data_IF_905102664340
#
_entry.id   IF_905102664340
#
_cell.length_a   1.000
_cell.length_b   1.000
_cell.length_c   1.000
_cell.angle_alpha   90.00
_cell.angle_beta   90.00
_cell.angle_gamma   90.00
#
_symmetry.space_group_name_H-M   'P 1'
#
loop_
_entity.id
_entity.type
_entity.pdbx_description
1 polymer ?
#
# COMPACT_ATOMS: atom_id res chain seq x y z
N UNK A 1 -56.48 -18.76 11.38
CA UNK A 1 -55.13 -17.66 10.56
C UNK A 1 -54.22 -17.55 11.08
N UNK A 2 -53.34 -18.83 11.82
CA UNK A 2 -52.00 -18.88 11.78
C UNK A 2 -51.30 -18.89 11.47
N UNK A 3 -50.60 -17.41 11.21
CA UNK A 3 -49.49 -17.13 10.17
C UNK A 3 -47.95 -17.98 10.86
N UNK A 4 -47.49 -19.37 9.84
CA UNK A 4 -46.29 -19.87 10.33
C UNK A 4 -45.01 -19.04 10.12
N UNK A 5 -43.97 -18.89 10.48
CA UNK A 5 -42.83 -18.46 10.45
C UNK A 5 -42.01 -19.37 9.49
N UNK A 6 -40.97 -18.24 8.89
CA UNK A 6 -40.29 -18.95 7.75
C UNK A 6 -39.01 -20.25 8.06
N UNK A 7 -38.87 -20.63 7.46
CA UNK A 7 -37.78 -21.85 7.50
C UNK A 7 -36.59 -21.69 6.61
N UNK A 8 -35.35 -21.17 7.79
CA UNK A 8 -34.13 -21.11 7.23
C UNK A 8 -33.82 -22.30 6.96
N UNK A 9 -32.81 -22.22 5.62
CA UNK A 9 -32.04 -23.46 5.13
C UNK A 9 -31.02 -23.23 5.46
N UNK A 10 -29.94 -24.31 6.27
CA UNK A 10 -29.13 -24.29 7.08
C UNK A 10 -28.19 -25.05 5.35
N UNK A 11 -27.47 -24.80 4.80
CA UNK A 11 -26.52 -25.54 3.66
C UNK A 11 -25.01 -25.81 4.66
N UNK A 12 -25.02 -26.99 5.20
CA UNK A 12 -23.98 -27.27 6.45
C UNK A 12 -22.81 -27.88 5.30
N UNK A 13 -21.50 -27.17 5.18
CA UNK A 13 -20.39 -28.01 4.50
C UNK A 13 -19.73 -28.98 5.37
N UNK A 14 -19.82 -30.30 5.40
CA UNK A 14 -18.77 -31.37 6.11
C UNK A 14 -17.56 -31.42 6.15
N UNK A 15 -16.42 -31.03 6.30
CA UNK A 15 -15.61 -31.31 7.05
C UNK A 15 -15.27 -32.74 7.77
N UNK A 16 -14.53 -33.28 7.37
CA UNK A 16 -13.86 -34.69 8.13
C UNK A 16 -13.40 -34.32 8.89
N UNK A 17 -13.67 -35.23 10.11
CA UNK A 17 -12.79 -34.73 11.44
C UNK A 17 -12.97 -33.41 12.45
N UNK A 18 -14.23 -33.50 13.21
CA UNK A 18 -14.28 -32.74 14.25
C UNK A 18 -14.91 -31.08 13.89
N UNK A 19 -15.85 -31.08 14.85
CA UNK A 19 -16.63 -29.59 14.93
C UNK A 19 -16.04 -28.61 15.20
N UNK A 20 -15.39 -28.01 13.78
CA UNK A 20 -14.48 -26.48 14.10
C UNK A 20 -15.60 -25.71 14.36
N UNK A 21 -16.13 -24.82 15.46
CA UNK A 21 -16.79 -23.79 16.23
C UNK A 21 -16.59 -22.64 15.92
N UNK A 22 -16.39 -22.27 14.58
CA UNK A 22 -15.64 -20.87 14.18
C UNK A 22 -16.83 -19.76 14.70
N UNK A 23 -16.29 -19.10 15.78
CA UNK A 23 -17.10 -17.87 16.38
C UNK A 23 -18.21 -17.08 15.15
N UNK A 24 -19.00 -17.34 15.05
CA UNK A 24 -20.02 -16.11 14.54
C UNK A 24 -19.30 -14.68 14.53
N UNK A 25 -18.59 -13.53 14.02
CA UNK A 25 -18.77 -12.38 14.55
C UNK A 25 -20.33 -11.67 14.10
N UNK A 26 -20.65 -11.79 15.44
CA UNK A 26 -22.08 -10.78 15.37
C UNK A 26 -21.99 -9.51 14.14
N UNK A 27 -22.58 -9.82 13.19
CA UNK A 27 -22.66 -8.71 12.18
C UNK A 27 -23.25 -7.57 13.02
N UNK A 28 -22.68 -6.59 13.26
CA UNK A 28 -23.02 -4.82 14.31
C UNK A 28 -24.58 -5.00 13.16
N UNK A 29 -25.94 -4.72 14.33
CA UNK A 29 -26.77 -4.20 13.21
C UNK A 29 -26.51 -2.41 12.74
N UNK A 30 -26.39 -2.29 11.55
CA UNK A 30 -25.52 -1.25 10.70
C UNK A 30 -26.53 0.30 12.20
N UNK A 31 -25.92 0.57 12.63
CA UNK A 31 -26.19 1.87 13.04
C UNK A 31 -25.78 3.19 12.21
N UNK A 32 -26.78 3.53 11.67
CA UNK A 32 -26.75 4.72 11.08
C UNK A 32 -25.78 5.56 11.38
N UNK A 33 -24.81 5.90 11.10
CA UNK A 33 -24.04 6.88 11.40
C UNK A 33 -24.56 8.51 10.89
N UNK A 34 -24.74 9.56 12.14
CA UNK A 34 -24.87 10.39 11.59
C UNK A 34 -24.17 11.11 10.33
N UNK A 35 -24.93 11.81 9.61
CA UNK A 35 -24.42 12.58 8.19
C UNK A 35 -24.42 13.91 8.95
N UNK A 36 -23.69 14.59 8.59
CA UNK A 36 -23.68 16.25 8.92
C UNK A 36 -23.12 16.98 7.64
N UNK A 37 -23.87 17.95 7.63
CA UNK A 37 -23.96 18.50 5.86
C UNK A 37 -23.20 19.51 6.52
N UNK A 38 -21.63 20.00 5.65
CA UNK A 38 -20.88 21.21 5.21
C UNK A 38 -21.71 21.75 4.08
N UNK A 39 -21.64 22.94 4.45
CA UNK A 39 -21.80 24.32 3.35
C UNK A 39 -20.90 24.93 2.98
N UNK A 40 -19.64 25.16 4.26
CA UNK A 40 -18.63 26.33 3.74
C UNK A 40 -17.23 24.98 3.79
N UNK A 41 -16.73 25.34 2.59
CA UNK A 41 -15.23 25.05 2.37
C UNK A 41 -14.26 25.44 3.26
N UNK A 42 -14.17 25.91 4.00
CA UNK A 42 -13.28 26.25 5.58
C UNK A 42 -13.84 25.96 6.45
N UNK A 43 -15.00 25.37 6.81
CA UNK A 43 -15.17 23.98 7.80
C UNK A 43 -14.55 23.62 8.71
N UNK A 44 -14.26 24.26 10.06
CA UNK A 44 -13.05 23.17 10.72
C UNK A 44 -12.90 21.81 11.07
N UNK A 45 -14.39 21.11 10.27
CA UNK A 45 -14.46 19.62 10.84
C UNK A 45 -13.84 18.91 9.62
N UNK A 46 -13.86 19.70 8.22
CA UNK A 46 -13.09 19.24 7.49
C UNK A 46 -11.28 19.58 7.15
N UNK A 47 -11.06 20.36 7.98
CA UNK A 47 -9.64 20.51 7.77
C UNK A 47 -8.62 19.44 7.63
N UNK A 48 -8.88 17.83 7.71
CA UNK A 48 -8.15 17.12 7.13
C UNK A 48 -7.83 17.33 5.40
N UNK A 49 -9.06 17.41 4.81
CA UNK A 49 -9.37 17.36 3.35
C UNK A 49 -8.84 18.47 2.67
N UNK A 50 -8.25 19.81 3.77
CA UNK A 50 -7.99 21.04 2.81
C UNK A 50 -6.42 20.97 1.95
N UNK A 51 -6.75 21.22 0.63
CA UNK A 51 -5.64 21.48 -0.14
C UNK A 51 -4.97 20.11 -0.81
N UNK A 52 -5.58 19.62 -0.70
CA UNK A 52 -5.18 17.91 -0.87
C UNK A 52 -4.05 17.71 -2.82
N UNK A 53 -4.08 19.10 -3.20
CA UNK A 53 -3.44 19.06 -4.05
C UNK A 53 -1.74 19.90 -4.03
N UNK A 54 -1.86 19.98 -2.92
CA UNK A 54 -0.61 20.90 -2.42
C UNK A 54 0.43 19.85 -1.60
N UNK A 55 1.56 19.39 -2.35
CA UNK A 55 2.08 18.35 -2.32
C UNK A 55 3.23 18.30 -1.04
N UNK A 56 3.85 19.61 -0.84
CA UNK A 56 4.61 20.34 0.00
C UNK A 56 4.00 20.53 1.51
N UNK A 57 2.93 20.90 1.59
CA UNK A 57 1.79 21.19 2.51
C UNK A 57 1.20 19.69 3.21
N UNK A 58 1.12 18.99 2.40
CA UNK A 58 0.59 17.50 2.53
C UNK A 58 1.63 16.84 3.47
N UNK A 59 2.97 16.56 2.44
CA UNK A 59 3.85 15.96 3.69
C UNK A 59 4.62 16.29 4.81
N UNK A 60 4.52 17.90 4.60
CA UNK A 60 4.64 18.19 6.26
C UNK A 60 3.98 18.18 7.26
N UNK A 61 2.22 17.89 6.86
CA UNK A 61 1.53 18.39 7.59
C UNK A 61 0.94 16.83 8.22
N UNK A 62 0.29 15.37 7.16
CA UNK A 62 -0.28 14.38 7.04
C UNK A 62 1.13 13.38 8.25
N UNK A 63 2.14 13.63 7.59
CA UNK A 63 3.27 12.20 8.47
C UNK A 63 3.10 12.44 10.25
N UNK A 64 3.21 14.08 10.57
CA UNK A 64 3.50 14.67 12.05
C UNK A 64 2.53 13.95 12.23
N UNK A 65 0.86 14.45 12.00
CA UNK A 65 -0.09 14.62 12.81
C UNK A 65 -0.85 12.83 12.50
N UNK A 66 0.19 12.06 12.18
CA UNK A 66 -0.06 10.79 12.24
C UNK A 66 -1.27 10.64 11.22
N UNK A 67 -1.36 11.34 10.24
CA UNK A 67 -2.64 11.30 9.54
C UNK A 67 -2.33 10.66 8.05
N UNK A 68 -3.40 10.06 7.31
CA UNK A 68 -3.11 9.88 5.77
C UNK A 68 -4.61 9.97 5.01
N UNK A 69 -4.72 10.20 3.85
CA UNK A 69 -6.18 10.30 3.44
C UNK A 69 -6.10 9.52 2.05
N UNK A 70 -6.98 8.76 2.40
CA UNK A 70 -7.62 7.57 1.07
C UNK A 70 -8.55 8.01 0.42
N UNK A 71 -8.44 8.30 -1.15
CA UNK A 71 -9.53 8.21 -2.01
C UNK A 71 -10.34 7.52 -2.91
N UNK A 72 -11.68 7.30 -2.67
CA UNK A 72 -12.32 6.03 -3.23
C UNK A 72 -12.39 5.07 -2.45
N UNK A 73 -13.89 4.19 -2.93
CA UNK A 73 -14.53 3.33 -1.65
C UNK A 73 -13.72 2.10 -2.21
N UNK A 74 -13.32 1.62 -3.14
CA UNK A 74 -12.26 0.23 -3.19
C UNK A 74 -11.06 0.85 -1.56
N UNK A 75 -10.54 1.34 -1.92
CA UNK A 75 -9.30 1.95 -1.41
C UNK A 75 -9.40 1.93 0.65
N UNK A 76 -11.01 3.16 0.60
CA UNK A 76 -11.70 3.23 1.68
C UNK A 76 -11.66 1.92 2.22
N UNK A 77 -12.25 0.69 1.85
CA UNK A 77 -12.75 -1.12 2.34
C UNK A 77 -11.65 -1.39 2.37
N UNK A 78 -9.94 -1.30 1.42
CA UNK A 78 -9.01 -1.52 1.90
C UNK A 78 -8.26 -0.89 3.24
N UNK A 79 -8.30 -0.10 3.75
CA UNK A 79 -7.63 0.79 4.48
C UNK A 79 -8.08 0.27 5.94
N UNK A 80 -9.82 0.25 6.03
CA UNK A 80 -10.58 -0.46 6.87
C UNK A 80 -10.62 -2.05 6.97
N UNK A 81 -10.47 -2.71 6.26
CA UNK A 81 -9.95 -4.29 6.65
C UNK A 81 -8.49 -4.48 7.15
N UNK A 82 -7.81 -3.88 6.68
CA UNK A 82 -6.42 -3.34 6.87
C UNK A 82 -6.31 -3.26 8.39
N UNK A 83 -7.47 -2.74 9.39
CA UNK A 83 -7.47 -1.99 10.16
C UNK A 83 -7.45 -1.03 10.78
N UNK A 84 -7.24 0.35 9.93
CA UNK A 84 -6.91 1.59 10.01
C UNK A 84 -7.90 2.21 10.56
N UNK A 85 -7.78 2.85 11.73
CA UNK A 85 -8.97 3.09 12.53
C UNK A 85 -9.30 4.57 11.65
N UNK A 86 -10.52 4.88 11.10
CA UNK A 86 -11.11 5.85 10.51
C UNK A 86 -11.09 7.28 11.67
N UNK A 87 -10.46 8.39 11.00
CA UNK A 87 -10.89 9.45 11.86
C UNK A 87 -12.45 10.39 11.18
N UNK A 88 -12.32 10.26 9.95
CA UNK A 88 -13.55 11.09 9.40
C UNK A 88 -13.83 10.90 7.92
N UNK A 89 -14.99 10.97 7.15
CA UNK A 89 -15.32 10.85 5.84
C UNK A 89 -15.81 11.59 5.78
N UNK A 90 -15.38 12.00 4.10
CA UNK A 90 -15.86 13.17 3.17
C UNK A 90 -16.69 12.64 2.11
N UNK A 91 -17.95 12.84 1.74
CA UNK A 91 -18.39 12.23 0.38
C UNK A 91 -19.48 13.67 0.07
N UNK A 92 -19.91 13.27 -1.29
CA UNK A 92 -20.34 13.91 -2.35
C UNK A 92 -22.15 13.45 -1.53
N UNK A 93 -22.51 14.76 -1.14
CA UNK A 93 -24.12 14.34 -0.72
C UNK A 93 -25.04 13.51 -1.68
N UNK A 94 -24.93 13.71 -3.13
CA UNK A 94 -25.62 12.67 -3.77
C UNK A 94 -25.02 11.18 -3.76
N UNK A 95 -23.99 11.05 -2.64
CA UNK A 95 -23.58 9.44 -2.84
C UNK A 95 -23.12 8.84 -1.74
N UNK A 96 -24.05 9.29 -0.63
CA UNK A 96 -23.81 8.87 1.07
C UNK A 96 -24.07 7.86 1.04
N UNK A 97 -25.30 7.02 0.37
CA UNK A 97 -25.03 5.29 0.29
C UNK A 97 -23.92 4.61 -0.01
N UNK A 98 -23.04 5.42 -0.81
CA UNK A 98 -21.94 4.26 -1.00
C UNK A 98 -21.23 4.17 0.04
N UNK A 99 -21.58 4.38 1.48
CA UNK A 99 -21.02 4.24 2.82
C UNK A 99 -21.69 3.28 3.91
N UNK A 100 -22.89 2.91 2.92
CA UNK A 100 -24.09 2.37 3.99
C UNK A 100 -23.75 1.19 4.43
N UNK A 101 -22.84 0.08 4.10
CA UNK A 101 -22.02 -0.88 4.28
C UNK A 101 -20.98 -0.68 4.97
N UNK A 102 -20.04 0.20 4.90
CA UNK A 102 -19.09 0.00 5.23
C UNK A 102 -19.28 0.56 7.09
N UNK A 103 -18.50 -0.73 7.59
CA UNK A 103 -18.56 -0.40 9.31
C UNK A 103 -16.99 0.51 9.33
N UNK A 104 -18.15 1.98 9.40
CA UNK A 104 -17.09 2.89 9.28
C UNK A 104 -16.99 3.50 11.26
N UNK A 105 -17.34 2.63 11.91
CA UNK A 105 -17.00 3.10 13.71
C UNK A 105 -18.06 3.88 14.15
N UNK A 106 -17.18 5.22 14.99
CA UNK A 106 -17.50 6.02 15.21
C UNK A 106 -17.52 7.66 14.55
N UNK A 107 -16.46 6.99 13.19
CA UNK A 107 -15.81 8.47 13.09
C UNK A 107 -16.90 9.00 12.27
N UNK A 108 -16.92 10.02 12.23
CA UNK A 108 -17.99 11.43 11.64
C UNK A 108 -18.31 11.24 10.23
N UNK A 109 -19.24 11.04 9.49
CA UNK A 109 -19.58 11.56 8.26
C UNK A 109 -20.10 12.73 8.06
N UNK A 110 -19.11 13.48 6.97
CA UNK A 110 -19.59 14.65 6.41
C UNK A 110 -19.71 14.80 4.85
N UNK A 111 -20.89 15.42 4.79
CA UNK A 111 -21.83 15.26 3.22
C UNK A 111 -21.77 16.45 2.66
N UNK A 112 -20.99 16.71 1.32
CA UNK A 112 -20.85 18.67 1.11
C UNK A 112 -21.68 18.20 -0.36
N UNK A 113 -21.73 19.09 -1.01
CA UNK A 113 -22.10 19.53 -2.83
C UNK A 113 -20.81 19.66 -3.95
N UNK A 114 -20.71 19.21 -4.74
CA UNK A 114 -19.63 19.20 -5.21
C UNK A 114 -18.79 20.63 -5.45
N UNK A 115 -19.30 21.22 -5.45
CA UNK A 115 -18.54 22.67 -5.42
C UNK A 115 -17.27 22.87 -4.07
N UNK A 116 -18.40 22.83 -3.20
CA UNK A 116 -18.31 22.77 -1.48
C UNK A 116 -16.96 21.59 -1.54
N UNK A 117 -16.85 20.58 -2.00
CA UNK A 117 -15.72 19.63 -2.42
C UNK A 117 -14.29 20.08 -2.88
N UNK A 118 -14.98 20.49 -4.17
CA UNK A 118 -13.70 21.15 -5.06
C UNK A 118 -13.24 22.07 -4.55
N UNK A 119 -13.52 23.36 -3.78
CA UNK A 119 -12.71 24.37 -3.54
C UNK A 119 -12.61 23.81 -1.92
N UNK A 120 -12.68 22.78 -1.09
CA UNK A 120 -12.30 22.43 0.27
C UNK A 120 -10.82 21.73 -0.39
N UNK A 121 -10.93 20.65 -1.08
CA UNK A 121 -10.09 19.90 -1.44
C UNK A 121 -8.75 20.52 -2.46
N UNK A 122 -9.12 21.39 -3.49
CA UNK A 122 -8.12 21.78 -4.61
C UNK A 122 -8.31 20.84 -5.74
N UNK A 123 -8.72 19.83 -5.60
CA UNK A 123 -9.23 19.08 -7.55
C UNK A 123 -11.29 18.35 -7.22
N UNK A 124 -11.67 18.00 -8.29
CA UNK A 124 -12.97 17.72 -8.47
C UNK A 124 -12.47 16.17 -7.64
N UNK A 125 -13.38 16.01 -6.71
CA UNK A 125 -13.45 14.09 -6.19
C UNK A 125 -14.04 13.82 -6.77
N UNK A 126 -13.73 12.98 -8.27
CA UNK A 126 -14.43 12.37 -9.21
C UNK A 126 -15.09 10.76 -8.49
N UNK A 127 -14.31 10.09 -8.01
CA UNK A 127 -14.91 9.00 -7.32
C UNK A 127 -15.59 9.15 -5.86
N UNK A 128 -16.27 10.64 -5.55
CA UNK A 128 -17.11 10.59 -4.45
C UNK A 128 -17.04 10.16 -3.51
N UNK A 129 -15.83 9.99 -2.67
CA UNK A 129 -15.73 9.59 -1.13
C UNK A 129 -13.66 9.50 -0.88
N UNK A 130 -13.86 10.57 0.06
CA UNK A 130 -12.42 10.38 0.99
C UNK A 130 -12.83 9.96 2.20
N UNK A 131 -11.30 9.63 2.93
CA UNK A 131 -11.61 9.26 4.01
C UNK A 131 -10.29 9.66 5.11
N UNK A 132 -10.25 10.16 6.25
CA UNK A 132 -9.24 10.72 6.80
C UNK A 132 -8.88 9.44 7.43
N UNK A 133 -7.88 8.77 7.58
CA UNK A 133 -7.43 7.43 8.60
C UNK A 133 -5.96 7.58 9.54
N UNK A 134 -5.92 7.48 10.66
CA UNK A 134 -4.55 7.92 11.34
C UNK A 134 -3.39 6.35 11.24
N UNK A 135 -2.47 6.91 11.14
CA UNK A 135 -1.46 5.98 10.74
C UNK A 135 -1.11 4.72 12.02
N UNK A 136 -0.79 3.87 11.46
CA UNK A 136 -0.29 2.56 12.41
C UNK A 136 1.09 2.73 12.49
N UNK A 137 1.51 2.70 14.17
CA UNK A 137 3.09 2.43 13.93
C UNK A 137 3.83 1.25 12.69
N UNK A 138 4.96 1.48 12.14
CA UNK A 138 5.26 0.93 11.56
C UNK A 138 6.30 -0.15 12.47
N UNK A 139 6.11 -1.31 11.44
CA UNK A 139 7.41 -2.21 12.04
C UNK A 139 9.05 -1.89 11.78
N UNK A 140 10.02 -2.45 12.83
CA UNK A 140 11.40 -2.19 12.26
C UNK A 140 11.72 -3.14 11.38
N UNK A 141 12.69 -2.70 10.41
CA UNK A 141 13.26 -3.80 9.05
C UNK A 141 13.28 -5.12 9.95
N UNK A 142 14.04 -4.80 11.14
CA UNK A 142 14.55 -6.66 11.59
C UNK A 142 12.93 -7.50 11.83
N UNK A 143 12.23 -7.42 12.47
CA UNK A 143 10.57 -7.81 12.44
C UNK A 143 10.15 -8.01 10.95
N UNK A 144 10.11 -7.38 9.89
CA UNK A 144 9.66 -7.37 8.78
C UNK A 144 10.90 -8.60 8.65
N UNK A 145 11.79 -8.23 8.25
CA UNK A 145 12.96 -9.42 7.49
C UNK A 145 12.83 -11.01 8.40
N UNK A 146 11.98 -10.59 9.24
CA UNK A 146 12.22 -12.16 10.56
C UNK A 146 11.02 -13.32 9.41
N UNK A 147 10.26 -12.65 9.13
CA UNK A 147 9.25 -13.15 8.41
C UNK A 147 8.59 -13.30 7.09
N UNK A 148 9.73 -12.27 6.51
CA UNK A 148 9.61 -12.51 4.89
C UNK A 148 10.30 -13.67 4.30
N UNK A 149 9.76 -14.03 3.34
CA UNK A 149 10.39 -14.82 2.17
C UNK A 149 11.62 -14.22 0.89
N UNK A 150 10.73 -13.09 0.46
CA UNK A 150 11.58 -12.47 -0.50
C UNK A 150 10.90 -10.60 -0.03
N UNK A 151 11.95 -9.67 -0.26
CA UNK A 151 11.33 -8.16 -0.18
C UNK A 151 11.97 -7.56 -1.30
N UNK A 152 11.67 -6.39 -1.58
CA UNK A 152 11.84 -5.27 -2.37
C UNK A 152 12.65 -4.09 -1.89
N UNK A 153 13.76 -3.94 -1.71
CA UNK A 153 14.52 -2.48 -1.51
C UNK A 153 14.27 -1.71 -1.92
N UNK A 154 14.01 -0.22 -1.71
CA UNK A 154 13.92 0.94 -2.29
C UNK A 154 15.10 2.00 -1.87
N UNK A 155 15.80 2.84 -3.07
CA UNK A 155 16.85 3.90 -2.72
C UNK A 155 15.86 5.00 -3.62
N UNK A 156 15.96 6.32 -2.68
CA UNK A 156 15.40 7.18 -3.19
C UNK A 156 13.96 7.06 -4.06
N UNK A 157 13.51 6.34 -4.38
CA UNK A 157 12.17 6.43 -4.92
C UNK A 157 11.35 7.33 -4.27
N UNK A 158 11.52 8.56 -4.76
CA UNK A 158 10.62 9.80 -4.54
C UNK A 158 9.38 10.58 -5.42
N UNK A 159 9.00 9.35 -6.24
CA UNK A 159 7.54 9.41 -7.03
C UNK A 159 6.69 9.09 -6.62
N UNK A 160 5.89 9.42 -6.05
CA UNK A 160 4.24 8.52 -5.27
C UNK A 160 4.21 7.79 -6.15
N UNK A 161 3.71 7.92 -7.68
CA UNK A 161 2.80 7.04 -8.38
C UNK A 161 3.76 6.12 -8.69
N UNK A 162 5.00 5.98 -8.86
CA UNK A 162 6.17 5.01 -9.37
C UNK A 162 6.16 4.27 -7.80
N UNK A 163 6.11 5.01 -6.75
CA UNK A 163 5.58 4.06 -5.29
C UNK A 163 4.55 2.99 -5.32
N UNK A 164 3.37 3.79 -5.56
CA UNK A 164 2.28 3.07 -5.17
C UNK A 164 1.99 1.97 -6.70
N UNK A 165 2.76 2.47 -7.88
CA UNK A 165 2.88 0.98 -8.49
C UNK A 165 3.57 -0.12 -8.23
N UNK A 166 5.01 0.24 -7.35
CA UNK A 166 5.68 -0.98 -7.23
C UNK A 166 4.71 -1.47 -5.59
N UNK A 167 4.04 -1.14 -4.77
CA UNK A 167 3.26 -1.56 -4.09
C UNK A 167 2.16 -2.80 -4.48
N UNK A 168 1.85 -2.31 -5.87
CA UNK A 168 0.56 -3.11 -6.50
C UNK A 168 1.02 -4.27 -6.98
N UNK A 169 2.31 -4.36 -7.41
CA UNK A 169 3.33 -5.26 -8.21
C UNK A 169 3.66 -5.65 -7.17
N UNK A 170 4.03 -5.52 -5.67
CA UNK A 170 4.81 -6.30 -4.81
C UNK A 170 3.39 -7.48 -4.42
N UNK A 171 2.31 -6.52 -4.33
CA UNK A 171 1.27 -7.31 -3.54
C UNK A 171 0.74 -8.31 -4.36
N UNK A 172 0.86 -8.03 -5.66
CA UNK A 172 -0.12 -8.85 -6.58
C UNK A 172 0.94 -10.03 -7.16
N UNK A 173 2.33 -9.87 -7.09
CA UNK A 173 3.68 -11.00 -7.38
C UNK A 173 4.11 -11.90 -5.90
N UNK A 174 3.59 -11.93 -4.78
CA UNK A 174 3.84 -12.51 -3.95
C UNK A 174 5.57 -12.47 -3.18
N UNK A 175 5.82 -10.74 -3.32
CA UNK A 175 6.47 -10.44 -2.45
C UNK A 175 6.54 -10.09 -1.14
N UNK A 176 6.62 -10.72 -0.08
CA UNK A 176 5.93 -10.30 1.50
C UNK A 176 6.59 -8.96 1.91
N UNK A 177 7.24 -8.05 1.73
CA UNK A 177 7.70 -6.47 2.36
C UNK A 177 8.76 -6.00 1.29
N UNK A 178 8.00 -4.30 1.71
CA UNK A 178 8.92 -3.26 1.15
C UNK A 178 9.88 -3.01 2.00
N UNK A 179 11.28 -2.59 1.91
CA UNK A 179 12.37 -1.73 2.69
C UNK A 179 12.40 -0.67 1.99
N UNK A 180 12.54 0.40 2.80
CA UNK A 180 12.63 2.12 2.07
C UNK A 180 14.00 2.73 2.87
N UNK A 181 14.77 3.05 2.31
CA UNK A 181 15.81 4.38 2.37
C UNK A 181 15.03 5.57 3.23
N UNK A 182 15.91 6.28 3.98
CA UNK A 182 15.44 7.20 5.03
C UNK A 182 14.44 8.21 3.55
N UNK A 183 15.04 8.06 2.42
CA UNK A 183 15.01 9.32 2.02
C UNK A 183 13.39 8.60 0.69
N UNK A 184 12.74 7.87 0.79
CA UNK A 184 11.88 7.78 -0.20
C UNK A 184 10.86 8.55 0.30
N UNK A 185 10.03 8.40 -1.27
CA UNK A 185 8.72 9.36 -0.22
C UNK A 185 7.97 8.48 0.66
N UNK A 186 6.70 8.79 1.06
CA UNK A 186 5.98 8.17 2.00
C UNK A 186 4.35 7.42 1.16
N UNK A 187 4.81 6.18 1.38
CA UNK A 187 3.92 5.07 0.70
C UNK A 187 2.16 5.35 1.47
N UNK A 188 1.60 5.93 2.15
CA UNK A 188 0.39 6.29 2.62
C UNK A 188 0.47 7.87 2.33
N UNK A 189 1.07 8.56 1.63
CA UNK A 189 0.72 9.54 0.52
C UNK A 189 -0.47 9.42 -0.24
N UNK A 190 -1.31 10.22 -0.57
CA UNK A 190 -2.44 10.00 -1.27
C UNK A 190 -2.44 9.48 -2.46
N UNK A 191 -1.57 9.88 -2.91
CA UNK A 191 -1.30 9.82 -4.49
C UNK A 191 -0.61 8.26 -4.68
N UNK A 192 -0.05 7.76 -3.88
CA UNK A 192 0.45 6.07 -3.42
C UNK A 192 -0.04 5.15 -3.10
N UNK A 193 -0.99 5.72 -2.21
CA UNK A 193 -2.44 5.23 -1.84
C UNK A 193 -3.51 4.91 -2.98
N UNK A 194 -3.87 6.02 -3.91
CA UNK A 194 -4.74 5.81 -4.66
C UNK A 194 -4.06 4.80 -6.19
N UNK A 195 -2.74 4.93 -6.24
CA UNK A 195 -2.55 4.16 -7.44
C UNK A 195 -1.98 2.95 -7.18
N UNK A 196 -1.72 2.70 -5.98
CA UNK A 196 -1.10 1.13 -5.64
C UNK A 196 -3.37 0.26 -5.63
N UNK A 197 -4.02 1.19 -5.73
CA UNK A 197 -5.39 1.01 -4.94
C UNK A 197 -6.14 0.60 -3.85
N UNK A 198 -4.85 0.84 -2.83
CA UNK A 198 -5.21 0.63 -1.63
C UNK A 198 -3.74 -0.73 -1.61
N UNK A 199 -3.14 -1.51 -2.63
CA UNK A 199 -2.08 -2.76 -1.92
C UNK A 199 -1.23 -2.20 -0.83
N UNK A 200 -1.57 -1.31 -0.87
CA UNK A 200 -0.04 -0.50 0.38
C UNK A 200 -0.04 -0.80 1.59
N UNK A 201 -1.91 -0.86 1.66
CA UNK A 201 -1.99 -1.52 3.10
C UNK A 201 -2.06 -2.91 3.49
N UNK A 202 -1.95 -3.76 2.39
CA UNK A 202 -1.66 -5.33 2.59
C UNK A 202 -0.49 -5.51 2.75
N UNK A 203 0.48 -4.88 2.24
CA UNK A 203 1.68 -4.78 2.30
C UNK A 203 2.60 -4.38 3.19
N UNK A 204 3.49 -4.66 4.12
CA UNK A 204 4.01 -4.41 5.40
C UNK A 204 5.51 -3.88 4.99
N UNK A 205 5.74 -2.95 5.24
CA UNK A 205 6.99 -2.22 5.07
C UNK A 205 7.68 -1.29 6.16
N UNK A 206 9.09 -1.44 6.20
CA UNK A 206 9.70 -0.31 7.16
C UNK A 206 10.60 0.44 6.66
N UNK A 207 11.13 1.37 7.16
CA UNK A 207 11.98 2.36 7.31
C UNK A 207 13.75 1.18 7.39
N UNK A 208 14.82 1.31 5.95
CA UNK A 208 15.75 0.87 6.58
C UNK A 208 16.83 1.56 6.74
N UNK A 209 17.06 1.44 8.10
CA UNK A 209 18.22 2.58 8.80
C UNK A 209 19.26 1.83 9.36
N UNK A 210 20.54 2.52 9.86
CA UNK A 210 21.16 3.33 8.89
C UNK A 210 21.79 3.09 7.37
N UNK A 211 21.31 3.97 6.32
CA UNK A 211 21.78 3.62 4.70
C UNK A 211 23.01 3.95 4.35
N UNK A 212 23.14 3.51 3.67
CA UNK A 212 22.94 2.33 3.03
C UNK A 212 23.56 0.91 3.95
N UNK A 213 24.09 1.42 4.93
CA UNK A 213 24.90 0.29 6.02
C UNK A 213 23.93 -1.12 6.54
N UNK A 214 22.69 -0.51 6.72
CA UNK A 214 21.94 -1.70 7.01
C UNK A 214 21.27 -2.86 5.90
N UNK A 215 21.74 -2.67 4.78
CA UNK A 215 22.20 -3.69 3.76
C UNK A 215 22.61 -4.68 4.62
N UNK A 216 23.75 -4.85 5.58
CA UNK A 216 24.70 -5.66 6.19
C UNK A 216 23.28 -6.47 7.19
N UNK A 217 22.08 -6.01 7.66
CA UNK A 217 21.21 -6.56 8.30
C UNK A 217 20.35 -7.64 7.47
N UNK A 218 20.22 -6.63 6.44
CA UNK A 218 19.56 -7.62 5.39
C UNK A 218 20.11 -9.07 4.98
N UNK A 219 21.35 -9.05 4.68
CA UNK A 219 22.22 -9.69 4.19
C UNK A 219 22.22 -10.39 5.38
N UNK A 220 22.48 -10.62 6.42
CA UNK A 220 22.90 -11.48 8.18
C UNK A 220 21.60 -12.18 8.05
N UNK A 221 20.42 -11.69 7.58
CA UNK A 221 19.22 -12.68 7.80
C UNK A 221 18.93 -13.45 6.84
N UNK A 222 19.64 -13.82 5.70
CA UNK A 222 19.95 -14.94 5.15
C UNK A 222 19.61 -14.09 3.79
N UNK A 223 19.17 -12.95 3.20
CA UNK A 223 18.58 -12.46 2.05
C UNK A 223 20.26 -12.28 1.13
N UNK A 224 19.98 -12.63 0.26
CA UNK A 224 20.60 -12.16 -1.09
C UNK A 224 20.26 -11.40 -2.04
N UNK A 225 20.67 -9.78 -1.61
CA UNK A 225 20.91 -8.67 -2.22
C UNK A 225 20.64 -8.33 -3.61
N UNK A 226 19.76 -8.05 -4.26
CA UNK A 226 20.29 -8.15 -6.08
C UNK A 226 19.93 -6.90 -6.32
N UNK A 227 21.14 -6.58 -6.56
CA UNK A 227 21.14 -4.48 -7.00
C UNK A 227 21.02 -4.61 -8.71
N UNK A 228 19.96 -4.03 -8.95
CA UNK A 228 18.79 -3.44 -10.16
C UNK A 228 20.02 -2.80 -10.82
N UNK A 229 20.09 -2.72 -12.08
CA UNK A 229 21.39 -1.80 -12.73
C UNK A 229 21.38 -2.50 -14.26
N UNK A 230 21.78 -1.56 -14.99
CA UNK A 230 22.16 -1.52 -16.51
C UNK A 230 23.52 -1.83 -16.60
N UNK A 231 24.29 -2.49 -15.65
CA UNK A 231 25.97 -2.49 -15.86
C UNK A 231 26.21 -3.73 -16.92
N UNK A 232 27.27 -3.68 -17.25
CA UNK A 232 27.48 -4.62 -18.87
C UNK A 232 28.00 -5.77 -17.81
N UNK A 233 28.61 -5.93 -16.61
CA UNK A 233 28.67 -6.99 -15.84
C UNK A 233 27.85 -7.60 -15.01
N UNK A 234 26.38 -7.20 -15.10
CA UNK A 234 25.27 -7.48 -14.59
C UNK A 234 24.46 -9.05 -15.10
N UNK A 235 23.96 -9.97 -14.02
CA UNK A 235 23.69 -11.09 -14.16
C UNK A 235 22.08 -10.84 -14.82
N UNK A 236 21.71 -11.09 -15.88
CA UNK A 236 20.13 -11.41 -16.27
C UNK A 236 19.85 -12.06 -15.29
N UNK A 237 18.77 -11.52 -15.11
CA UNK A 237 17.52 -11.84 -13.93
C UNK A 237 17.08 -13.21 -14.10
N UNK A 238 16.84 -13.80 -15.02
CA UNK A 238 16.41 -14.91 -15.47
C UNK A 238 17.53 -15.91 -15.44
N UNK A 239 18.69 -15.91 -15.11
CA UNK A 239 20.01 -16.41 -15.28
C UNK A 239 20.47 -17.25 -13.81
N UNK A 240 19.51 -15.96 -12.85
CA UNK A 240 20.03 -16.27 -10.97
C UNK A 240 19.64 -17.76 -11.26
N UNK A 241 20.62 -18.34 -9.95
CA UNK A 241 20.47 -19.52 -9.41
C UNK A 241 19.04 -20.26 -8.32
N UNK A 242 18.70 -21.09 -7.89
CA UNK A 242 17.56 -21.40 -7.21
C UNK A 242 18.11 -20.65 -5.71
N UNK A 243 19.36 -21.03 -5.17
CA UNK A 243 19.32 -20.29 -3.73
C UNK A 243 19.47 -18.67 -3.66
N UNK A 244 19.93 -17.89 -4.60
CA UNK A 244 19.65 -16.68 -5.16
C UNK A 244 18.32 -16.02 -5.39
N UNK A 245 17.15 -16.84 -5.59
CA UNK A 245 16.04 -16.85 -5.88
C UNK A 245 15.32 -16.69 -4.48
N UNK A 246 15.78 -17.77 -3.90
CA UNK A 246 14.85 -18.45 -2.31
C UNK A 246 14.45 -17.44 -1.82
N UNK A 247 15.53 -16.58 -1.47
CA UNK A 247 15.48 -15.42 -0.17
C UNK A 247 16.29 -14.11 -0.82
N UNK A 248 15.31 -13.60 -2.48
CA UNK A 248 15.99 -12.55 -2.45
C UNK A 248 15.67 -11.24 -2.18
N UNK A 249 16.20 -10.19 -1.72
CA UNK A 249 16.24 -8.93 -1.42
C UNK A 249 16.84 -7.78 -2.39
N UNK A 250 15.09 -7.59 -3.64
CA UNK A 250 15.56 -7.10 -5.06
C UNK A 250 15.76 -5.66 -4.62
N UNK A 251 16.92 -5.02 -4.99
CA UNK A 251 17.10 -3.66 -4.32
C UNK A 251 17.14 -2.78 -6.02
N UNK A 252 16.34 -1.71 -5.77
CA UNK A 252 15.88 -1.00 -6.75
C UNK A 252 16.52 0.56 -6.27
N UNK A 253 17.02 1.50 -7.49
CA UNK A 253 17.05 2.85 -7.38
C UNK A 253 16.76 3.82 -7.99
N UNK A 254 16.51 5.25 -7.59
CA UNK A 254 15.52 5.96 -8.37
C UNK A 254 15.89 6.14 -9.64
N UNK A 255 14.96 6.68 -10.68
CA UNK A 255 14.99 7.19 -11.96
C UNK A 255 15.82 8.32 -12.34
N UNK A 256 16.43 7.89 -12.82
CA UNK A 256 17.58 8.94 -13.77
C UNK A 256 18.87 8.62 -13.09
N UNK A 257 18.69 8.88 -11.46
CA UNK A 257 20.08 8.40 -10.95
C UNK A 257 20.58 6.87 -10.50
N UNK A 258 19.80 6.17 -10.36
CA UNK A 258 19.98 4.61 -10.07
C UNK A 258 20.73 4.52 -8.94
N UNK A 259 20.90 3.38 -8.48
CA UNK A 259 21.30 2.95 -7.37
C UNK A 259 22.69 3.78 -6.91
N UNK A 260 23.46 4.09 -5.69
CA UNK A 260 24.50 4.98 -4.68
C UNK A 260 25.45 3.81 -5.27
N UNK A 261 26.60 4.18 -5.57
CA UNK A 261 27.82 3.32 -5.49
C UNK A 261 28.34 2.66 -4.12
N UNK A 262 27.51 3.13 -3.19
CA UNK A 262 27.48 2.76 -1.62
C UNK A 262 26.48 1.49 -1.56
N UNK A 263 25.39 1.71 -2.29
CA UNK A 263 24.02 0.33 -2.25
C UNK A 263 24.39 -0.62 -2.95
N UNK A 264 25.31 -0.07 -4.21
CA UNK A 264 26.32 -1.43 -5.01
C UNK A 264 27.05 -2.08 -4.64
N UNK A 265 27.95 -1.28 -4.02
CA UNK A 265 29.22 -2.19 -3.24
C UNK A 265 28.27 -3.21 -1.60
N UNK A 266 27.36 -3.02 -1.41
CA UNK A 266 26.38 -3.19 0.19
C UNK A 266 25.79 -4.80 -0.63
N UNK A 267 25.58 -5.02 -2.35
CA UNK A 267 24.94 -6.00 -2.42
C UNK A 267 25.71 -7.22 -3.20
N UNK A 268 24.90 -8.39 -3.18
CA UNK A 268 25.76 -9.58 -3.45
C UNK A 268 26.05 -9.84 -4.95
N UNK A 269 24.51 -9.84 -5.79
CA UNK A 269 24.75 -9.97 -7.21
C UNK A 269 24.05 -8.45 -7.96
N UNK A 270 25.20 -7.83 -8.80
CA UNK A 270 24.34 -7.31 -9.62
C UNK A 270 23.17 -7.87 -10.89
N UNK A 271 21.99 -7.23 -11.00
CA UNK A 271 21.25 -7.93 -11.75
C UNK A 271 20.56 -7.43 -12.68
N UNK A 272 20.38 -7.68 -14.27
CA UNK A 272 19.79 -6.82 -14.85
C UNK A 272 18.46 -7.61 -15.88
N UNK A 273 17.58 -6.67 -16.16
CA UNK A 273 16.47 -7.28 -17.23
C UNK A 273 16.80 -7.13 -18.70
N UNK A 274 17.49 -8.29 -19.69
CA UNK A 274 18.17 -7.96 -20.89
C UNK A 274 16.89 -6.75 -21.52
N UNK A 275 17.87 -5.44 -22.04
CA UNK A 275 16.59 -5.02 -23.14
C UNK A 275 16.82 -5.16 -24.33
N UNK A 276 16.09 -4.84 -25.26
CA UNK A 276 16.71 -4.80 -26.62
C UNK A 276 16.30 -3.38 -27.11
N UNK A 277 16.93 -2.78 -28.71
CA UNK A 277 16.95 -2.26 -29.36
C UNK A 277 17.45 -1.05 -29.08
N UNK A 278 18.62 -0.66 -28.29
CA UNK A 278 19.34 -0.03 -27.70
C UNK A 278 18.01 1.16 -26.32
N UNK A 279 17.03 0.03 -25.79
CA UNK A 279 16.61 0.81 -24.65
C UNK A 279 17.87 0.64 -23.65
N UNK A 280 17.53 1.40 -22.79
CA UNK A 280 18.98 1.47 -21.93
C UNK A 280 18.25 1.05 -20.50
N UNK A 281 16.85 1.17 -19.82
CA UNK A 281 16.51 0.85 -19.01
C UNK A 281 14.67 0.63 -19.12
N UNK A 282 14.20 0.43 -17.46
CA UNK A 282 12.92 0.32 -17.57
C UNK A 282 12.05 1.51 -16.74
N UNK A 283 10.70 2.15 -16.81
CA UNK A 283 10.12 2.70 -15.48
C UNK A 283 10.44 2.13 -13.99
N UNK A 284 10.92 2.61 -12.98
CA UNK A 284 11.07 1.75 -11.68
C UNK A 284 10.48 0.98 -11.41
N UNK A 285 9.21 0.70 -11.35
CA UNK A 285 7.86 -0.25 -10.82
C UNK A 285 7.51 -1.12 -12.23
N UNK A 286 8.07 -0.95 -13.54
CA UNK A 286 7.84 -1.92 -14.57
C UNK A 286 8.97 -2.66 -14.19
N UNK A 287 10.00 -2.33 -14.18
CA UNK A 287 11.11 -3.27 -13.94
C UNK A 287 11.02 -3.80 -12.38
N UNK A 288 10.45 -3.42 -11.80
CA UNK A 288 10.33 -4.07 -9.70
C UNK A 288 9.31 -5.47 -10.00
N UNK A 289 7.98 -5.01 -11.43
CA UNK A 289 6.94 -6.05 -11.77
C UNK A 289 7.61 -7.29 -12.56
N UNK A 290 8.45 -6.52 -13.57
CA UNK A 290 9.28 -8.10 -14.17
C UNK A 290 10.31 -8.98 -13.28
N UNK A 291 10.87 -8.35 -12.78
CA UNK A 291 11.87 -9.13 -11.57
C UNK A 291 11.58 -9.63 -10.60
N UNK A 292 10.16 -9.29 -9.98
CA UNK A 292 9.59 -10.02 -8.89
C UNK A 292 8.46 -11.27 -9.47
N UNK A 293 8.13 -11.01 -10.99
CA UNK A 293 7.52 -11.97 -11.81
C UNK A 293 8.20 -13.13 -12.20
N UNK A 294 9.51 -12.68 -12.45
CA UNK A 294 10.71 -13.56 -12.92
C UNK A 294 11.51 -14.47 -11.36
N UNK A 295 11.43 -13.40 -10.63
CA UNK A 295 11.71 -14.10 -9.36
C UNK A 295 10.88 -15.60 -8.64
N UNK A 296 9.28 -14.73 -8.94
CA UNK A 296 9.02 -15.94 -8.18
C UNK A 296 7.97 -16.99 -9.63
N UNK A 297 8.31 -17.26 -10.77
CA UNK A 297 8.49 -17.97 -11.53
C UNK A 297 8.17 -19.09 -11.27
N UNK A 298 8.67 -20.08 -10.22
CA UNK A 298 8.75 -21.52 -9.83
C UNK A 298 7.78 -21.56 -8.10
N UNK A 299 7.25 -20.64 -8.18
CA UNK A 299 6.28 -20.79 -6.91
C UNK A 299 4.99 -21.06 -7.22
N UNK A 300 4.12 -22.18 -6.35
CA UNK A 300 2.78 -22.94 -6.96
C UNK A 300 2.06 -20.90 -6.33
N UNK A 301 1.05 -21.25 -7.55
CA UNK A 301 0.05 -20.37 -7.44
C UNK A 301 -1.27 -20.55 -6.49
#
# INVERSE_FOLDING_TARGET
MTSRPPVDHVVGVRCAAGTCDVPRRRVRQNRRVPVHLITEPDDERIADYRALTDVELRTRWEPPHGLFIAEGELVLRRALRAGYPARSFLVDAKRVDQLADLDTGDAPVYAATPDVLHEATGFHVHRGVLASFRRKPLPTAGEVLTTAGRVVILEDVNNHTNLGAIFRAVAGLGVDAVLLSPTCADPLYRRSVRVSMGEVFAVPYAKLEPWPTALADVRSAGFTVLAMTPAPDAVPVQRLNPAQRSRAALLLGAEGAGLTGAAMAGSDVRVVIPMRRGVDSLNVAAATAVACWELGRDDPL
#
